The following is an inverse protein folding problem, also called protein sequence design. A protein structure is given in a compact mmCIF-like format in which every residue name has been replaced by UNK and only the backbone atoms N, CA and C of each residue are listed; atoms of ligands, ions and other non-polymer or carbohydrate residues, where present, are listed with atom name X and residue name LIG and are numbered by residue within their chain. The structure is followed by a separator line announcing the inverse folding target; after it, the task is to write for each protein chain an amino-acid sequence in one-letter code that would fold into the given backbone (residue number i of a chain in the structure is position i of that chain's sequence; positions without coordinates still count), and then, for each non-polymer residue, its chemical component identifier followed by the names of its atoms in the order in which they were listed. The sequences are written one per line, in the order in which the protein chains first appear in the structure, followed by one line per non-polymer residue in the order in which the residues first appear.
data_IF_120520889093
#
_entry.id   IF_120520889093
#
_cell.length_a   1.000
_cell.length_b   1.000
_cell.length_c   1.000
_cell.angle_alpha   90.00
_cell.angle_beta   90.00
_cell.angle_gamma   90.00
#
_symmetry.space_group_name_H-M   'P 1'
#
loop_
_entity.id
_entity.type
_entity.pdbx_description
1 polymer ?
#
# COMPACT_ATOMS: atom_id res chain seq x y z
N UNK A 1 -6.98 38.16 16.48
CA UNK A 1 -7.59 37.27 15.09
C UNK A 1 -6.43 36.31 15.36
N UNK A 2 -6.42 35.18 15.69
CA UNK A 2 -6.55 33.66 15.14
C UNK A 2 -5.95 33.63 14.37
N UNK A 3 -4.86 32.86 15.05
CA UNK A 3 -4.81 31.34 15.50
C UNK A 3 -4.22 30.19 15.28
N UNK A 4 -3.32 30.11 14.87
CA UNK A 4 -2.33 28.99 14.20
C UNK A 4 -2.26 27.87 15.21
N UNK A 5 -3.27 27.27 14.39
CA UNK A 5 -4.04 25.42 15.30
C UNK A 5 -2.96 24.92 14.68
N UNK A 6 -1.70 24.22 15.06
CA UNK A 6 -1.00 23.01 14.61
C UNK A 6 -1.87 22.29 14.15
N UNK A 7 -1.45 22.50 12.82
CA UNK A 7 -1.45 21.30 11.90
C UNK A 7 -0.59 20.14 11.73
N UNK A 8 -0.42 18.82 12.61
CA UNK A 8 0.53 18.01 13.18
C UNK A 8 0.37 17.16 11.79
N UNK A 9 1.12 17.52 10.87
CA UNK A 9 0.94 16.42 9.85
C UNK A 9 2.13 15.09 10.09
N UNK A 10 1.44 13.88 10.04
CA UNK A 10 2.48 12.93 10.70
C UNK A 10 2.77 12.10 8.96
N UNK A 11 3.41 12.35 8.52
CA UNK A 11 3.95 10.90 7.40
C UNK A 11 4.05 9.90 8.08
N UNK A 12 3.65 8.78 7.34
CA UNK A 12 3.88 7.60 7.51
C UNK A 12 4.76 6.94 5.94
N UNK A 13 6.41 7.02 6.24
CA UNK A 13 7.00 6.82 5.21
C UNK A 13 6.84 4.96 4.72
N UNK A 14 6.45 4.90 3.57
CA UNK A 14 6.79 2.89 3.23
C UNK A 14 7.49 4.09 2.11
N UNK A 15 8.96 3.08 1.53
CA UNK A 15 8.76 2.64 0.10
C UNK A 15 9.81 1.75 -0.01
N UNK A 16 10.77 1.42 0.51
CA UNK A 16 12.11 0.58 0.68
C UNK A 16 11.65 -0.81 -0.14
N UNK A 17 10.89 -1.56 0.71
CA UNK A 17 10.08 -2.75 0.71
C UNK A 17 9.65 -2.92 -0.74
N UNK A 18 9.29 -2.17 -1.48
CA UNK A 18 8.01 -2.19 -2.35
C UNK A 18 9.07 -2.12 -3.49
N UNK A 19 9.86 -0.78 -3.32
CA UNK A 19 10.56 -1.07 -4.34
C UNK A 19 12.12 -2.21 -4.64
N UNK A 20 12.04 -3.17 -3.36
CA UNK A 20 12.56 -4.25 -3.74
C UNK A 20 11.70 -5.32 -4.21
N UNK A 21 10.96 -5.54 -3.93
CA UNK A 21 9.46 -6.15 -4.31
C UNK A 21 9.97 -5.44 -5.93
N UNK A 22 10.03 -4.76 -6.15
CA UNK A 22 9.08 -4.63 -7.96
C UNK A 22 10.68 -5.00 -8.56
N UNK A 23 11.85 -5.03 -8.05
CA UNK A 23 13.23 -5.34 -8.62
C UNK A 23 13.12 -7.00 -8.65
N UNK A 24 12.89 -7.59 -7.31
CA UNK A 24 12.57 -8.89 -7.71
C UNK A 24 11.78 -9.36 -8.65
N UNK A 25 10.59 -8.70 -9.05
CA UNK A 25 9.70 -9.45 -9.99
C UNK A 25 10.32 -9.03 -11.31
N UNK A 26 10.94 -8.15 -11.20
CA UNK A 26 11.78 -7.55 -12.51
C UNK A 26 12.75 -8.75 -12.72
N UNK A 27 13.13 -9.18 -12.13
CA UNK A 27 14.53 -10.39 -12.12
C UNK A 27 13.78 -11.46 -12.74
N UNK A 28 12.68 -11.77 -11.75
CA UNK A 28 12.20 -13.26 -12.08
C UNK A 28 11.33 -13.16 -13.47
N UNK A 29 10.65 -12.18 -14.10
CA UNK A 29 10.24 -12.32 -15.20
C UNK A 29 11.43 -12.08 -16.31
N UNK A 30 12.53 -11.48 -16.40
CA UNK A 30 13.47 -11.60 -16.65
C UNK A 30 14.28 -13.27 -17.34
N UNK A 31 14.38 -13.67 -15.81
CA UNK A 31 14.06 -15.38 -16.00
C UNK A 31 13.02 -16.03 -16.49
N UNK A 32 12.32 -15.64 -16.69
CA UNK A 32 10.85 -16.42 -17.16
C UNK A 32 11.38 -16.49 -18.23
N UNK A 33 11.33 -15.44 -18.98
CA UNK A 33 11.89 -14.48 -20.41
C UNK A 33 12.73 -15.52 -21.22
N UNK A 34 14.12 -15.02 -20.53
CA UNK A 34 15.70 -16.33 -20.79
C UNK A 34 14.63 -17.66 -21.41
N UNK A 35 14.40 -18.23 -19.91
CA UNK A 35 13.90 -19.75 -19.83
C UNK A 35 13.34 -20.24 -20.67
N UNK A 36 12.36 -19.02 -21.21
CA UNK A 36 11.07 -19.45 -22.57
C UNK A 36 12.41 -19.49 -23.63
N UNK A 37 12.87 -18.65 -23.68
CA UNK A 37 14.06 -18.29 -25.25
C UNK A 37 14.90 -19.45 -25.10
N UNK A 38 15.72 -20.20 -23.97
CA UNK A 38 16.56 -20.64 -24.08
C UNK A 38 16.15 -22.46 -23.84
N UNK A 39 14.97 -22.47 -23.30
CA UNK A 39 14.60 -24.16 -23.27
C UNK A 39 14.76 -25.15 -24.67
N UNK A 40 15.66 -25.39 -24.87
CA UNK A 40 15.53 -26.80 -25.64
C UNK A 40 14.70 -28.03 -25.29
N UNK A 41 14.00 -27.73 -26.77
CA UNK A 41 13.05 -28.59 -26.34
C UNK A 41 13.44 -30.24 -26.04
N UNK A 42 14.43 -30.62 -25.82
CA UNK A 42 14.05 -31.99 -25.28
C UNK A 42 14.15 -32.41 -23.56
N UNK A 43 14.29 -31.84 -23.05
CA UNK A 43 13.87 -31.98 -21.37
C UNK A 43 12.63 -31.85 -20.76
N UNK A 44 11.96 -30.83 -21.52
CA UNK A 44 10.64 -30.61 -21.12
C UNK A 44 9.14 -30.02 -22.09
N UNK A 45 8.30 -30.11 -22.01
CA UNK A 45 7.63 -29.99 -22.95
C UNK A 45 6.99 -28.99 -23.04
N UNK A 46 7.42 -27.83 -24.06
CA UNK A 46 7.10 -26.39 -24.47
C UNK A 46 6.02 -25.67 -24.21
N UNK A 47 4.83 -26.39 -23.70
CA UNK A 47 3.93 -26.02 -22.98
C UNK A 47 3.67 -25.36 -21.86
N UNK A 48 4.81 -26.33 -20.99
CA UNK A 48 5.05 -25.56 -19.14
C UNK A 48 5.97 -24.55 -19.25
N UNK A 49 6.37 -24.16 -20.41
CA UNK A 49 7.77 -22.80 -20.45
C UNK A 49 6.45 -21.85 -20.68
N UNK A 50 5.63 -22.16 -21.95
CA UNK A 50 4.52 -21.26 -22.08
C UNK A 50 3.56 -20.71 -21.28
N UNK A 51 3.17 -22.18 -20.29
CA UNK A 51 2.09 -21.40 -19.11
C UNK A 51 2.86 -20.59 -17.82
N UNK A 52 4.06 -20.76 -17.80
CA UNK A 52 4.88 -19.93 -16.60
C UNK A 52 5.00 -18.54 -17.59
N UNK A 53 5.55 -18.82 -18.50
CA UNK A 53 5.43 -17.15 -19.36
C UNK A 53 4.61 -16.57 -19.14
N UNK A 54 3.13 -17.21 -19.54
CA UNK A 54 1.61 -16.54 -19.47
C UNK A 54 1.59 -16.03 -17.71
N UNK A 55 1.84 -17.00 -17.05
CA UNK A 55 1.59 -16.70 -15.41
C UNK A 55 2.23 -15.10 -14.93
N UNK A 56 3.49 -15.77 -15.57
CA UNK A 56 5.11 -14.02 -15.05
C UNK A 56 4.19 -12.80 -15.22
N UNK A 57 3.41 -13.40 -17.21
CA UNK A 57 3.50 -11.69 -17.82
C UNK A 57 1.94 -11.67 -16.83
N UNK A 58 0.99 -11.95 -16.62
CA UNK A 58 -0.11 -11.39 -15.88
C UNK A 58 0.09 -11.22 -14.83
N UNK A 59 1.17 -11.72 -13.65
CA UNK A 59 1.93 -11.43 -11.95
C UNK A 59 2.40 -9.68 -12.44
N UNK A 60 3.81 -9.78 -13.91
CA UNK A 60 4.04 -8.75 -14.07
C UNK A 60 2.90 -7.48 -14.16
N UNK A 61 1.59 -8.02 -15.00
CA UNK A 61 0.66 -6.77 -15.23
C UNK A 61 0.01 -6.36 -13.87
N UNK A 62 -0.44 -7.20 -12.72
CA UNK A 62 -0.74 -6.79 -11.69
C UNK A 62 0.29 -6.10 -11.10
N UNK A 63 1.43 -6.28 -10.87
CA UNK A 63 2.42 -5.34 -10.20
C UNK A 63 2.73 -4.31 -11.13
N UNK A 64 2.42 -4.16 -12.35
CA UNK A 64 2.87 -2.80 -12.15
C UNK A 64 1.59 -1.62 -12.42
N UNK A 65 0.00 -2.54 -12.59
CA UNK A 65 -1.13 -1.54 -11.66
C UNK A 65 -1.17 -1.26 -10.54
N UNK A 66 -0.33 -2.43 -9.63
CA UNK A 66 -0.02 -1.68 -8.24
C UNK A 66 0.84 -0.80 -8.09
N UNK A 67 1.76 -0.86 -8.71
CA UNK A 67 2.90 0.13 -8.90
C UNK A 67 2.32 1.40 -9.65
N UNK A 68 1.43 1.80 -10.77
CA UNK A 68 1.15 2.77 -11.01
C UNK A 68 0.04 3.44 -9.67
N UNK A 69 -0.59 2.49 -9.22
CA UNK A 69 -1.74 3.03 -8.03
C UNK A 69 -0.80 3.83 -6.85
N UNK A 70 0.36 3.07 -6.49
CA UNK A 70 0.87 3.54 -5.37
C UNK A 70 1.57 5.14 -5.44
N UNK A 71 2.45 4.87 -7.02
CA UNK A 71 3.03 6.27 -7.59
C UNK A 71 2.09 7.31 -8.16
N UNK A 72 1.19 7.27 -8.53
CA UNK A 72 0.02 7.71 -8.93
C UNK A 72 -0.80 8.69 -7.49
N UNK A 73 -0.43 8.05 -6.47
CA UNK A 73 -0.66 8.61 -5.26
C UNK A 73 -2.17 9.18 -5.14
N UNK A 74 -3.07 7.98 -5.63
CA UNK A 74 -4.31 8.42 -5.76
C UNK A 74 -4.76 8.13 -4.39
N UNK A 75 -4.72 9.14 -3.53
CA UNK A 75 -5.06 9.54 -2.66
C UNK A 75 -6.39 9.81 -2.17
N UNK A 76 -6.79 8.48 -1.40
CA UNK A 76 -8.63 8.74 -1.15
C UNK A 76 -8.31 9.74 0.58
N UNK A 77 -8.54 10.86 0.65
CA UNK A 77 -8.77 11.40 1.90
C UNK A 77 -10.04 10.79 2.63
N UNK A 78 -10.04 10.39 4.33
CA UNK A 78 -11.00 9.86 4.79
C UNK A 78 -10.64 10.48 5.98
N UNK A 79 -11.85 11.51 6.22
CA UNK A 79 -12.57 11.64 7.66
C UNK A 79 -12.93 10.70 8.51
N UNK A 80 -12.93 11.22 9.64
CA UNK A 80 -13.36 10.57 10.72
C UNK A 80 -13.14 10.78 12.27
N UNK A 81 -13.71 10.20 13.37
CA UNK A 81 -13.31 9.77 14.52
C UNK A 81 -12.73 8.93 14.79
N UNK A 82 -11.44 8.70 16.04
CA UNK A 82 -10.92 7.47 16.35
C UNK A 82 -11.81 7.21 17.62
N UNK A 83 -12.54 5.90 17.53
CA UNK A 83 -13.33 5.59 18.52
C UNK A 83 -12.37 4.14 19.39
N UNK A 84 -11.30 3.79 19.26
CA UNK A 84 -10.71 2.78 19.93
C UNK A 84 -9.36 2.82 19.09
N UNK A 85 -8.37 2.53 20.09
CA UNK A 85 -7.01 1.95 19.76
C UNK A 85 -6.57 0.40 20.63
N UNK A 86 -6.69 -0.20 19.62
CA UNK A 86 -5.98 -1.97 19.91
C UNK A 86 -4.63 -2.01 18.77
N UNK A 87 -3.78 -2.09 20.40
CA UNK A 87 -2.03 -2.01 19.88
C UNK A 87 -1.64 -1.31 18.50
N UNK A 88 -1.47 -1.47 17.05
CA UNK A 88 -0.74 -1.03 16.61
C UNK A 88 -2.10 -0.69 15.74
N UNK A 89 -3.38 -0.79 15.87
CA UNK A 89 -4.63 -0.43 15.10
C UNK A 89 -5.40 0.71 15.55
N UNK A 90 -6.56 1.25 15.03
CA UNK A 90 -7.08 2.38 15.34
C UNK A 90 -8.33 2.05 14.63
N UNK A 91 -9.36 2.26 14.95
CA UNK A 91 -10.66 1.90 14.60
C UNK A 91 -10.87 3.81 13.96
N UNK A 92 -11.47 3.95 13.33
CA UNK A 92 -12.00 5.03 12.60
C UNK A 92 -12.94 4.99 11.87
N UNK A 93 -14.69 5.67 13.20
CA UNK A 93 -15.16 5.97 12.69
C UNK A 93 -15.85 6.83 11.91
N UNK A 94 -15.93 7.01 10.21
CA UNK A 94 -15.94 7.25 9.12
C UNK A 94 -17.07 8.74 9.40
N UNK A 95 -16.92 9.69 8.85
CA UNK A 95 -18.41 10.42 8.29
C UNK A 95 -19.42 9.72 7.84
N UNK A 96 -19.21 9.06 7.08
CA UNK A 96 -20.23 8.27 6.56
C UNK A 96 -20.70 7.07 7.28
N UNK A 97 -20.37 7.58 8.56
CA UNK A 97 -21.43 6.24 9.48
C UNK A 97 -20.71 4.73 9.78
N UNK A 98 -19.19 4.47 8.94
CA UNK A 98 -18.73 3.12 8.85
C UNK A 98 -17.29 3.10 9.92
N UNK A 99 -17.54 2.53 10.61
CA UNK A 99 -16.59 1.77 11.57
C UNK A 99 -15.05 1.27 10.42
N UNK A 100 -13.98 1.70 10.32
CA UNK A 100 -13.18 0.57 9.57
C UNK A 100 -11.68 0.76 10.27
N UNK A 101 -11.06 -0.62 10.41
CA UNK A 101 -9.79 -0.44 11.16
C UNK A 101 -8.57 -0.17 10.21
N UNK A 102 -7.74 0.73 10.83
CA UNK A 102 -6.44 1.10 10.32
C UNK A 102 -5.22 0.82 10.92
N UNK A 103 -4.39 -0.13 10.33
CA UNK A 103 -3.01 -0.33 10.67
C UNK A 103 -2.07 0.91 10.57
N UNK A 104 -1.38 0.68 11.92
CA UNK A 104 -0.49 1.91 11.22
C UNK A 104 0.99 1.75 11.95
N UNK A 105 1.60 1.66 11.00
CA UNK A 105 3.34 0.38 11.32
C UNK A 105 3.81 1.83 11.97
N UNK A 106 3.87 3.09 11.79
CA UNK A 106 4.68 3.93 12.97
C UNK A 106 4.42 4.24 14.15
N UNK A 107 4.84 3.75 15.17
CA UNK A 107 5.13 4.04 16.50
C UNK A 107 4.60 5.05 17.10
N UNK A 108 5.45 6.23 16.61
CA UNK A 108 5.45 7.35 16.93
C UNK A 108 4.10 8.02 16.51
N UNK A 109 3.79 7.52 15.60
CA UNK A 109 1.94 8.49 15.19
C UNK A 109 1.39 7.75 15.96
N UNK A 110 1.76 6.41 16.32
CA UNK A 110 0.32 5.47 16.92
C UNK A 110 0.33 6.27 18.54
N UNK A 111 1.10 6.62 19.03
CA UNK A 111 1.46 7.49 20.71
C UNK A 111 0.72 8.51 20.66
N UNK A 112 1.32 9.46 19.35
CA UNK A 112 0.28 11.09 19.26
C UNK A 112 -0.89 10.32 19.30
N UNK A 113 -2.16 9.70 18.99
CA UNK A 113 -3.21 9.75 18.34
C UNK A 113 -3.90 8.95 19.74
N UNK A 114 -5.18 9.70 19.87
CA UNK A 114 -5.82 9.01 20.71
C UNK A 114 -7.27 9.10 20.49
N UNK A 115 -8.57 7.94 21.42
CA UNK A 115 -9.30 8.77 21.24
C UNK A 115 -9.77 9.72 21.14
N UNK A 116 -11.23 9.74 20.88
CA UNK A 116 -12.18 11.02 19.86
C UNK A 116 -11.69 11.92 19.13
N UNK A 117 -10.05 12.37 19.40
CA UNK A 117 -9.39 12.58 18.30
C UNK A 117 -10.47 12.86 16.94
N UNK A 118 -10.91 14.05 16.38
CA UNK A 118 -10.52 13.46 14.92
C UNK A 118 -10.01 13.97 13.66
N UNK A 119 -9.63 12.68 12.69
CA UNK A 119 -8.71 12.65 11.80
C UNK A 119 -9.05 12.28 10.55
N UNK A 120 -8.00 13.25 9.51
CA UNK A 120 -7.92 12.92 8.20
C UNK A 120 -6.74 12.14 8.02
N UNK A 121 -7.31 11.07 7.63
CA UNK A 121 -5.99 9.68 6.79
C UNK A 121 -6.70 9.58 5.28
N UNK A 122 -5.42 10.37 4.91
CA UNK A 122 -4.87 10.21 3.46
C UNK A 122 -4.22 8.52 3.04
N UNK A 123 -5.39 7.99 2.77
CA UNK A 123 -5.13 6.23 2.09
C UNK A 123 -4.49 6.00 0.69
N UNK A 124 -3.97 4.84 -0.12
CA UNK A 124 -3.94 4.66 -1.30
C UNK A 124 -5.32 4.40 -1.79
N UNK A 125 -6.03 4.11 -3.12
CA UNK A 125 -7.13 3.92 -3.26
C UNK A 125 -7.09 2.47 -3.30
N UNK A 126 -6.28 1.44 -3.98
CA UNK A 126 -6.19 0.23 -4.29
C UNK A 126 -6.07 -0.23 -2.81
N UNK A 127 -4.85 -0.14 -2.08
CA UNK A 127 -4.32 -0.99 -0.81
C UNK A 127 -5.23 -0.42 0.48
N UNK A 128 -5.98 0.60 0.96
CA UNK A 128 -6.16 1.47 1.76
C UNK A 128 -4.91 1.75 2.57
N UNK A 129 -3.45 1.43 2.22
CA UNK A 129 -2.56 1.87 3.45
C UNK A 129 -2.43 3.56 3.32
N UNK A 130 -2.84 3.70 5.34
CA UNK A 130 -2.89 5.07 5.15
C UNK A 130 -0.97 5.68 5.06
N UNK A 131 -1.19 6.52 4.39
CA UNK A 131 0.31 7.52 4.04
C UNK A 131 0.89 8.71 4.68
N UNK A 132 -0.75 9.29 5.02
CA UNK A 132 -0.56 10.38 6.03
C UNK A 132 -1.95 10.54 7.06
N UNK A 133 -1.61 10.59 8.21
CA UNK A 133 -2.56 11.46 9.17
C UNK A 133 -2.52 12.75 9.49
N UNK A 134 -3.51 13.27 9.51
CA UNK A 134 -3.83 14.35 10.12
C UNK A 134 -4.42 14.86 11.27
N UNK A 135 -4.17 15.14 11.99
CA UNK A 135 -5.32 15.69 13.62
C UNK A 135 -5.91 16.89 13.14
N UNK A 136 -7.00 16.78 12.98
CA UNK A 136 -7.76 18.02 12.97
C UNK A 136 -8.78 18.68 14.68
N UNK A 137 -7.79 19.58 15.01
CA UNK A 137 -8.88 19.99 16.38
C UNK A 137 -9.92 20.43 16.24
#
# INVERSE_FOLDING_TARGET
MLGGLGEVAMHLKPHKTIGLLVVLFAVQFTLAVIRLVTMDHQMMPAIFGFIFFLACLVLFGLLVVLLIDLLTEARRTIRGRIVKKEGRIIHVLRDDGKLKPYKIIVPDVLEKLHADHRVEIVCTNLANIPSRITVVE
#
